data_IF_127996766818
#
_entry.id   IF_127996766818
#
_cell.length_a   1.000
_cell.length_b   1.000
_cell.length_c   1.000
_cell.angle_alpha   90.00
_cell.angle_beta   90.00
_cell.angle_gamma   90.00
#
_symmetry.space_group_name_H-M   'P 1'
#
loop_
_entity.id
_entity.type
_entity.pdbx_description
1 polymer ?
#
# COMPACT_ATOMS: atom_id res chain seq x y z
N UNK A 1 -16.68 34.51 39.32
CA UNK A 1 -15.43 34.58 39.72
C UNK A 1 -15.03 33.25 39.74
N UNK A 2 -13.79 32.83 39.15
CA UNK A 2 -12.42 33.36 38.16
C UNK A 2 -12.19 32.86 37.83
N UNK A 3 -12.49 33.90 36.71
CA UNK A 3 -11.62 33.86 34.83
C UNK A 3 -10.21 33.91 35.67
N UNK A 4 -9.40 32.81 34.89
CA UNK A 4 -7.89 32.94 34.33
C UNK A 4 -7.35 31.92 33.96
N UNK A 5 -6.71 31.65 33.33
CA UNK A 5 -5.82 32.56 31.89
C UNK A 5 -5.69 31.86 30.97
N UNK A 6 -5.45 31.90 29.35
CA UNK A 6 -5.14 31.73 28.04
C UNK A 6 -3.36 31.13 28.37
N UNK A 7 -2.97 30.34 28.00
CA UNK A 7 -1.73 30.03 27.67
C UNK A 7 -1.57 29.48 26.19
N UNK A 8 -1.05 30.88 25.36
CA UNK A 8 -1.25 30.59 24.07
C UNK A 8 0.64 29.68 23.63
N UNK A 9 0.01 28.54 23.03
CA UNK A 9 1.63 27.96 22.63
C UNK A 9 2.22 28.85 21.63
N UNK A 10 3.47 28.90 21.99
CA UNK A 10 4.08 29.82 21.09
C UNK A 10 4.47 29.34 20.13
N UNK A 11 3.96 29.99 18.69
CA UNK A 11 3.99 28.83 17.35
C UNK A 11 5.46 28.99 16.98
N UNK A 12 6.04 27.96 16.39
CA UNK A 12 7.45 27.83 16.74
C UNK A 12 7.52 28.54 15.26
N UNK A 13 9.09 29.34 14.95
CA UNK A 13 9.12 30.05 13.77
C UNK A 13 9.73 28.81 12.71
N UNK A 14 9.09 29.72 11.08
CA UNK A 14 10.00 28.04 10.34
C UNK A 14 11.43 28.26 10.26
N UNK A 15 11.98 28.76 10.76
CA UNK A 15 13.45 29.21 10.83
C UNK A 15 13.87 27.98 11.87
N UNK A 16 13.46 28.05 12.80
CA UNK A 16 13.47 26.40 14.26
C UNK A 16 12.87 25.27 13.41
N UNK A 17 11.85 25.41 12.86
CA UNK A 17 11.26 24.06 12.39
C UNK A 17 12.35 23.56 11.43
N UNK A 18 12.95 24.62 10.51
CA UNK A 18 13.57 24.16 9.49
C UNK A 18 14.72 23.92 10.03
N UNK A 19 15.93 24.11 11.22
CA UNK A 19 16.75 23.42 11.62
C UNK A 19 16.15 21.85 12.51
N UNK A 20 15.41 21.99 12.99
CA UNK A 20 14.84 20.73 13.83
C UNK A 20 14.82 19.84 12.66
N UNK A 21 14.41 20.02 11.26
CA UNK A 21 14.23 19.51 10.06
C UNK A 21 15.77 18.82 9.19
N UNK A 22 16.51 19.82 9.42
CA UNK A 22 18.10 19.08 9.22
C UNK A 22 18.42 18.46 10.31
N UNK A 23 18.34 18.56 11.18
CA UNK A 23 18.93 17.75 12.78
C UNK A 23 18.17 16.25 12.53
N UNK A 24 16.76 16.10 11.46
CA UNK A 24 16.54 14.58 11.51
C UNK A 24 17.35 14.16 10.29
N UNK A 25 17.83 14.70 9.24
CA UNK A 25 18.52 14.63 8.49
C UNK A 25 19.49 13.42 8.93
N UNK A 26 20.02 12.35 7.95
CA UNK A 26 21.04 11.85 8.23
C UNK A 26 22.21 12.23 8.50
N UNK A 27 23.05 12.34 9.40
CA UNK A 27 24.77 13.16 9.72
C UNK A 27 25.49 13.42 8.03
N UNK A 28 25.45 12.83 7.83
CA UNK A 28 26.76 12.57 6.50
C UNK A 28 26.17 13.44 5.48
N UNK A 29 24.63 13.92 5.10
CA UNK A 29 24.04 14.32 4.38
C UNK A 29 23.62 15.47 4.64
N UNK A 30 23.24 16.38 6.07
CA UNK A 30 22.85 17.68 6.60
C UNK A 30 23.83 18.63 5.94
N UNK A 31 25.02 18.49 5.63
CA UNK A 31 25.82 19.89 5.27
C UNK A 31 25.46 19.68 3.49
N UNK A 32 25.01 18.97 2.82
CA UNK A 32 24.95 18.97 1.12
C UNK A 32 23.38 19.39 1.17
N UNK A 33 22.67 18.83 2.37
CA UNK A 33 20.50 18.89 1.94
C UNK A 33 21.16 20.74 2.05
N UNK A 34 21.40 21.11 3.27
CA UNK A 34 21.28 22.58 3.82
C UNK A 34 22.23 23.56 2.61
N UNK A 35 23.06 22.99 1.91
CA UNK A 35 23.33 24.02 1.01
C UNK A 35 23.01 23.64 0.09
N UNK A 36 22.15 22.62 -0.55
CA UNK A 36 21.54 22.68 -1.65
C UNK A 36 20.62 23.56 -1.71
N UNK A 37 19.82 23.34 -0.35
CA UNK A 37 18.64 23.90 -0.69
C UNK A 37 18.55 25.45 -0.06
N UNK A 38 19.64 26.12 0.32
CA UNK A 38 20.13 27.01 0.32
C UNK A 38 20.44 27.74 -0.79
N UNK A 39 20.69 26.91 -1.94
CA UNK A 39 21.24 27.05 -3.41
C UNK A 39 19.81 27.38 -4.16
N UNK A 40 18.88 26.10 -3.94
CA UNK A 40 17.52 26.32 -4.52
C UNK A 40 16.79 27.72 -3.77
N UNK A 41 16.99 27.74 -2.48
CA UNK A 41 16.30 29.20 -1.76
C UNK A 41 16.61 30.18 -2.59
N UNK A 42 17.77 30.48 -3.51
CA UNK A 42 18.48 31.96 -3.55
C UNK A 42 17.97 31.78 -5.18
N UNK A 43 17.74 31.09 -5.52
CA UNK A 43 16.84 30.79 -7.38
C UNK A 43 15.42 31.03 -7.27
N UNK A 44 14.82 30.90 -6.16
CA UNK A 44 13.37 30.99 -6.39
C UNK A 44 13.13 32.45 -5.92
N UNK A 45 12.02 32.70 -6.87
CA UNK A 45 11.37 34.37 -7.00
C UNK A 45 9.85 34.00 -6.70
N UNK A 46 9.36 35.20 -5.86
CA UNK A 46 7.98 34.82 -5.92
C UNK A 46 6.78 34.92 -6.69
N UNK A 47 7.49 35.26 -7.65
CA UNK A 47 6.53 35.76 -9.37
C UNK A 47 7.66 34.92 -9.73
N UNK A 48 7.04 34.16 -10.49
CA UNK A 48 7.62 33.17 -11.26
C UNK A 48 7.92 33.26 -12.35
N UNK A 49 9.56 33.69 -13.15
CA UNK A 49 9.36 34.21 -14.20
C UNK A 49 9.22 33.49 -15.88
N UNK A 50 9.50 33.59 -16.87
CA UNK A 50 8.59 32.53 -17.99
C UNK A 50 9.49 31.90 -18.54
N UNK A 51 11.11 32.25 -18.41
CA UNK A 51 12.23 31.62 -19.08
C UNK A 51 13.33 31.38 -18.60
N UNK A 52 13.21 30.94 -17.09
CA UNK A 52 14.41 30.98 -16.87
C UNK A 52 14.99 29.62 -16.55
N UNK A 53 16.88 29.62 -17.02
CA UNK A 53 17.51 28.09 -17.11
C UNK A 53 16.96 27.04 -15.68
N UNK A 54 16.27 25.96 -16.22
CA UNK A 54 16.09 24.87 -15.38
C UNK A 54 16.98 23.94 -15.02
N UNK A 55 18.01 23.42 -15.99
CA UNK A 55 19.27 22.72 -15.66
C UNK A 55 19.78 22.52 -14.67
N UNK A 56 20.40 23.68 -14.34
CA UNK A 56 20.89 23.72 -12.75
C UNK A 56 20.29 22.90 -11.61
N UNK A 57 19.15 23.92 -11.80
CA UNK A 57 17.67 23.33 -10.83
C UNK A 57 17.42 22.00 -10.42
N UNK A 58 17.63 21.04 -11.64
CA UNK A 58 16.94 20.08 -12.37
C UNK A 58 18.15 19.24 -11.41
N UNK A 59 19.56 20.05 -11.14
CA UNK A 59 20.75 19.13 -10.73
C UNK A 59 20.58 19.03 -9.23
N UNK A 60 20.02 19.74 -8.97
CA UNK A 60 20.08 20.03 -7.20
C UNK A 60 19.24 19.26 -6.81
N UNK A 61 17.69 19.31 -7.46
CA UNK A 61 16.26 18.51 -7.16
C UNK A 61 17.17 16.94 -7.18
N UNK A 62 17.59 16.42 -8.37
CA UNK A 62 17.70 14.95 -8.38
C UNK A 62 18.93 15.06 -7.09
N UNK A 63 20.38 15.66 -6.80
CA UNK A 63 21.05 15.51 -5.78
C UNK A 63 20.27 15.26 -4.79
N UNK A 64 19.10 15.59 -4.20
CA UNK A 64 17.95 15.99 -3.07
C UNK A 64 17.47 14.41 -2.90
N UNK A 65 16.66 13.89 -4.34
CA UNK A 65 15.69 12.92 -5.02
C UNK A 65 17.02 11.52 -3.80
N UNK A 66 18.35 11.50 -4.37
CA UNK A 66 19.31 10.56 -4.04
C UNK A 66 19.12 10.23 -2.52
N UNK A 67 19.29 11.41 -1.59
CA UNK A 67 18.77 11.66 -0.56
C UNK A 67 17.78 11.26 0.76
N UNK A 68 16.48 11.40 -0.17
CA UNK A 68 15.08 11.57 0.69
C UNK A 68 15.19 10.36 -0.14
N UNK A 69 15.24 9.31 -1.12
CA UNK A 69 15.01 7.89 -1.52
C UNK A 69 15.63 7.08 -0.30
N UNK A 70 16.52 7.50 0.14
CA UNK A 70 17.25 6.84 1.23
C UNK A 70 16.03 6.41 2.69
N UNK A 71 15.53 7.47 2.96
CA UNK A 71 14.87 8.01 4.15
C UNK A 71 14.16 6.87 4.89
N UNK A 72 14.00 5.44 6.22
CA UNK A 72 13.67 4.49 6.11
C UNK A 72 11.91 5.18 6.71
N UNK A 73 10.82 4.74 6.53
CA UNK A 73 9.92 4.89 7.00
C UNK A 73 9.35 5.68 8.58
N UNK A 74 9.99 5.16 9.41
CA UNK A 74 9.80 5.90 10.91
C UNK A 74 10.50 7.27 10.44
N UNK A 75 11.79 7.40 10.05
CA UNK A 75 12.25 8.33 10.68
C UNK A 75 11.59 9.40 8.86
N UNK A 76 10.85 9.34 7.98
CA UNK A 76 10.13 9.81 7.05
C UNK A 76 8.75 10.17 7.69
N UNK A 77 8.31 9.85 8.58
CA UNK A 77 6.77 10.06 9.85
C UNK A 77 6.74 11.36 10.69
N UNK A 78 8.33 11.11 10.76
CA UNK A 78 8.76 12.23 12.20
C UNK A 78 9.38 13.47 10.83
N UNK A 79 9.83 14.03 10.02
CA UNK A 79 10.11 14.46 9.20
C UNK A 79 8.96 14.91 8.51
N UNK A 80 7.77 14.37 8.13
CA UNK A 80 6.82 14.95 7.66
C UNK A 80 6.07 15.89 8.52
N UNK A 81 5.96 15.88 9.51
CA UNK A 81 5.42 16.24 11.20
C UNK A 81 5.79 17.96 10.95
N UNK A 82 7.34 17.73 11.13
CA UNK A 82 8.32 19.01 11.25
C UNK A 82 7.80 20.01 9.58
N UNK A 83 8.04 18.76 8.73
CA UNK A 83 7.65 19.95 7.59
C UNK A 83 6.34 20.38 7.20
N UNK A 84 4.74 19.76 7.61
CA UNK A 84 3.46 20.48 7.56
C UNK A 84 3.31 21.27 8.52
N UNK A 85 4.04 21.36 10.04
CA UNK A 85 4.21 22.56 10.76
C UNK A 85 4.85 23.29 10.03
N UNK A 86 5.79 23.34 9.36
CA UNK A 86 6.54 24.46 8.69
C UNK A 86 5.79 25.01 7.32
N UNK A 87 5.20 24.56 6.88
CA UNK A 87 3.61 24.79 5.73
C UNK A 87 2.99 25.69 6.43
N UNK A 88 2.64 24.92 7.76
CA UNK A 88 1.35 26.32 8.04
C UNK A 88 2.29 27.42 8.59
N UNK A 89 3.29 27.57 8.97
CA UNK A 89 4.34 28.57 10.01
C UNK A 89 4.38 28.97 8.71
N UNK A 90 5.02 28.92 7.65
CA UNK A 90 5.49 29.91 7.16
C UNK A 90 4.40 30.14 5.51
N UNK A 91 3.36 29.28 5.53
CA UNK A 91 2.01 29.88 4.84
C UNK A 91 2.03 31.71 5.19
N UNK A 92 1.89 32.22 6.08
CA UNK A 92 1.58 33.32 7.10
C UNK A 92 2.85 34.60 6.69
N UNK A 93 4.20 33.98 6.30
CA UNK A 93 5.49 34.66 6.77
C UNK A 93 6.42 34.78 5.58
N UNK A 94 5.94 33.59 4.77
CA UNK A 94 7.27 33.52 3.50
C UNK A 94 7.08 32.36 2.76
N UNK A 95 6.08 33.08 1.39
CA UNK A 95 6.05 32.12 -0.05
C UNK A 95 7.40 30.98 -0.46
N UNK A 96 8.78 31.88 -0.54
CA UNK A 96 9.70 31.27 -0.32
C UNK A 96 10.31 30.19 0.62
N UNK A 97 9.98 29.94 1.86
CA UNK A 97 10.21 29.32 3.15
C UNK A 97 8.90 28.27 2.45
N UNK A 98 7.87 28.83 2.30
CA UNK A 98 6.64 27.67 1.75
C UNK A 98 6.61 27.06 1.18
N UNK A 99 7.36 27.49 0.18
CA UNK A 99 7.85 26.42 -1.31
C UNK A 99 9.29 25.40 -0.88
N UNK A 100 10.08 26.12 -0.12
CA UNK A 100 10.94 25.11 0.55
C UNK A 100 10.45 23.52 1.41
N UNK A 101 9.83 23.99 2.54
CA UNK A 101 8.95 22.75 2.95
C UNK A 101 8.14 21.92 1.77
N UNK A 102 7.25 22.82 0.78
CA UNK A 102 6.50 22.16 -0.22
C UNK A 102 7.73 21.03 -0.63
N UNK A 103 8.60 21.40 -1.24
CA UNK A 103 9.80 21.35 -2.18
C UNK A 103 10.49 19.55 -1.35
N UNK A 104 10.69 19.43 -0.23
CA UNK A 104 11.04 19.01 0.60
C UNK A 104 10.05 17.86 1.01
N UNK A 105 8.69 18.38 1.22
CA UNK A 105 7.20 17.44 1.43
C UNK A 105 6.99 16.63 0.28
N UNK A 106 6.92 16.90 -0.73
CA UNK A 106 7.12 16.07 -2.33
C UNK A 106 8.37 15.44 -2.79
N UNK A 107 9.22 16.26 -2.19
CA UNK A 107 10.85 14.88 -2.79
C UNK A 107 10.07 13.26 -1.73
N UNK A 108 9.90 13.94 -0.32
CA UNK A 108 9.45 12.69 0.48
C UNK A 108 8.90 11.84 0.12
N UNK A 109 7.78 12.05 -0.41
CA UNK A 109 6.79 11.27 -1.07
C UNK A 109 7.18 10.85 -2.64
N UNK A 110 7.26 11.23 -3.59
CA UNK A 110 7.95 11.34 -5.17
C UNK A 110 9.12 10.41 -5.08
N UNK A 111 9.89 10.41 -4.04
CA UNK A 111 11.27 9.48 -4.58
C UNK A 111 11.72 9.07 -3.45
N UNK A 112 10.42 8.59 -2.89
CA UNK A 112 10.58 7.02 -1.84
C UNK A 112 10.35 5.15 -2.27
N UNK A 113 11.47 4.86 -2.17
CA UNK A 113 11.11 3.44 -2.45
C UNK A 113 9.83 2.76 -1.65
N UNK A 114 8.65 2.98 -2.01
CA UNK A 114 7.64 2.33 -1.08
C UNK A 114 7.42 0.56 -0.80
N UNK A 115 7.54 0.61 0.61
CA UNK A 115 7.67 -0.73 0.77
C UNK A 115 5.83 -1.74 0.49
N UNK A 116 6.33 -2.25 -0.24
CA UNK A 116 4.71 -2.79 -0.99
C UNK A 116 4.32 -3.74 0.12
N UNK A 117 5.17 -4.59 0.76
CA UNK A 117 4.90 -5.58 1.95
C UNK A 117 4.56 -4.68 3.01
N UNK A 118 4.73 -3.55 3.17
CA UNK A 118 4.27 -2.93 4.38
C UNK A 118 3.00 -1.61 4.01
N UNK A 119 2.41 -2.17 3.08
CA UNK A 119 1.66 -0.94 2.11
C UNK A 119 0.24 -0.94 3.37
N UNK A 120 0.13 -1.81 4.28
CA UNK A 120 -1.17 -1.16 5.54
C UNK A 120 -0.03 0.15 6.26
N UNK A 121 1.02 0.34 6.50
CA UNK A 121 1.72 1.48 7.34
C UNK A 121 2.01 2.38 6.31
N UNK A 122 2.61 2.20 5.03
CA UNK A 122 2.81 3.26 4.17
C UNK A 122 1.61 3.89 3.79
N UNK A 123 -0.04 3.25 3.60
CA UNK A 123 -1.26 3.84 3.39
C UNK A 123 -1.77 4.43 4.70
N UNK A 124 -1.67 4.39 5.63
CA UNK A 124 -1.82 4.92 7.12
C UNK A 124 -1.18 6.19 7.59
N UNK A 125 0.33 6.21 7.08
CA UNK A 125 1.05 7.33 6.86
C UNK A 125 0.74 8.24 5.77
N UNK A 126 0.20 7.82 4.52
CA UNK A 126 -0.01 8.85 3.76
C UNK A 126 -1.95 9.36 3.69
N UNK A 127 -2.45 8.48 4.72
CA UNK A 127 -3.99 9.05 4.75
C UNK A 127 -3.82 10.18 5.77
N UNK A 128 -2.85 10.00 6.84
CA UNK A 128 -3.51 10.79 7.63
C UNK A 128 -2.15 12.18 7.76
N UNK A 129 -1.08 12.62 6.36
CA UNK A 129 -0.90 13.48 5.58
C UNK A 129 -1.91 13.82 4.93
N UNK A 130 -2.70 13.80 4.22
CA UNK A 130 -3.58 13.96 3.60
C UNK A 130 -4.81 14.75 4.31
N UNK A 131 -5.27 14.36 4.98
CA UNK A 131 -6.12 14.66 6.65
C UNK A 131 -5.89 15.84 6.94
N UNK A 132 -4.31 16.03 7.13
CA UNK A 132 -4.27 17.07 7.87
C UNK A 132 -3.98 18.30 6.92
N UNK A 133 -3.02 18.11 5.76
CA UNK A 133 -3.39 19.29 4.37
C UNK A 133 -4.49 19.44 4.19
N UNK A 134 -5.99 18.73 4.14
CA UNK A 134 -6.81 18.92 3.82
C UNK A 134 -7.92 20.00 5.17
N UNK A 135 -7.23 19.61 5.97
CA UNK A 135 -8.05 20.27 7.42
C UNK A 135 -7.47 21.79 7.56
N UNK A 136 -5.96 22.06 7.34
CA UNK A 136 -5.40 23.01 7.77
C UNK A 136 -5.04 23.77 6.37
N UNK A 137 -3.64 23.28 5.73
CA UNK A 137 -3.12 23.69 4.37
C UNK A 137 -3.83 24.14 3.37
N UNK A 138 -4.74 23.22 2.67
CA UNK A 138 -5.71 23.86 1.43
C UNK A 138 -6.30 24.59 1.97
N UNK A 139 -7.01 24.95 2.69
CA UNK A 139 -8.37 25.74 2.89
C UNK A 139 -7.57 27.29 3.12
N UNK A 140 -6.28 27.38 4.12
CA UNK A 140 -5.13 28.74 3.75
C UNK A 140 -5.02 28.89 2.66
N UNK A 141 -3.82 28.14 2.02
CA UNK A 141 -3.46 28.49 0.94
C UNK A 141 -4.82 29.00 -0.34
N UNK A 142 -5.84 28.05 -0.58
CA UNK A 142 -6.66 28.46 -1.29
C UNK A 142 -7.61 29.76 -1.13
N UNK A 143 -7.59 30.01 0.25
CA UNK A 143 -8.10 31.67 0.19
C UNK A 143 -7.24 32.74 -0.03
N UNK A 144 -6.17 32.22 0.39
CA UNK A 144 -4.57 33.54 0.04
C UNK A 144 -4.77 33.54 -1.48
N UNK A 145 -5.12 32.50 -2.31
CA UNK A 145 -4.76 32.73 -3.68
C UNK A 145 -5.74 33.27 -4.51
N UNK A 146 -7.29 33.08 -3.88
CA UNK A 146 -8.01 33.71 -4.27
C UNK A 146 -8.10 35.07 -4.16
N UNK A 147 -7.25 35.87 -3.00
CA UNK A 147 -7.20 37.25 -2.50
C UNK A 147 -6.06 37.67 -3.47
N UNK A 148 -5.17 37.17 -4.17
CA UNK A 148 -4.11 37.29 -5.04
C UNK A 148 -4.64 38.35 -6.13
N UNK A 149 -4.17 39.40 -6.64
CA UNK A 149 -4.48 40.35 -7.42
C UNK A 149 -3.55 40.68 -8.51
N UNK A 150 -2.77 39.41 -9.16
CA UNK A 150 -1.66 39.32 -10.11
C UNK A 150 -2.44 37.92 -10.89
N UNK A 151 -1.78 38.37 -12.00
CA UNK A 151 -2.11 37.76 -13.19
C UNK A 151 -0.87 36.83 -13.71
N UNK A 152 -0.13 36.82 -12.96
CA UNK A 152 1.63 36.24 -12.99
C UNK A 152 1.49 35.39 -12.06
N UNK A 153 2.71 34.22 -12.38
CA UNK A 153 2.43 32.68 -12.08
C UNK A 153 3.57 33.04 -10.73
N UNK A 154 3.12 32.74 -9.36
CA UNK A 154 3.06 32.76 -7.96
C UNK A 154 3.76 30.91 -7.41
N UNK A 155 4.70 31.92 -6.66
CA UNK A 155 5.31 30.24 -5.48
C UNK A 155 4.15 29.80 -4.41
N UNK A 156 3.26 30.46 -4.53
CA UNK A 156 2.08 30.34 -3.65
C UNK A 156 1.56 29.07 -4.44
N UNK A 157 0.39 29.50 -5.80
CA UNK A 157 -0.31 28.80 -6.43
C UNK A 157 0.68 27.25 -7.02
N UNK A 158 2.33 27.34 -6.90
CA UNK A 158 2.84 26.38 -7.40
C UNK A 158 2.80 25.42 -6.24
N UNK A 159 2.86 25.76 -5.12
CA UNK A 159 3.28 25.24 -3.57
C UNK A 159 1.71 24.56 -3.41
N UNK A 160 0.38 25.03 -3.53
CA UNK A 160 -0.67 24.48 -3.27
C UNK A 160 -1.12 23.42 -4.37
N UNK A 161 -0.44 23.59 -5.72
CA UNK A 161 -0.64 22.79 -7.36
C UNK A 161 0.59 21.71 -6.68
N UNK A 162 1.50 21.59 -6.10
CA UNK A 162 3.00 20.98 -6.17
C UNK A 162 1.97 19.77 -5.02
N UNK A 163 1.51 20.11 -4.02
CA UNK A 163 1.06 19.28 -2.86
C UNK A 163 -0.37 18.63 -2.98
N UNK A 164 -1.67 19.28 -4.13
CA UNK A 164 -2.27 18.50 -4.58
C UNK A 164 -1.78 16.97 -5.37
N UNK A 165 -1.06 17.74 -6.78
CA UNK A 165 -0.80 16.65 -7.58
C UNK A 165 0.24 15.34 -7.24
N UNK A 166 1.03 15.76 -5.63
CA UNK A 166 1.61 14.26 -5.10
C UNK A 166 0.62 14.05 -4.36
N UNK A 167 0.40 14.14 -3.42
CA UNK A 167 -0.85 13.34 -2.57
C UNK A 167 -1.95 12.87 -3.28
N UNK A 168 -2.54 13.55 -4.30
CA UNK A 168 -3.07 12.25 -5.17
C UNK A 168 -2.91 11.40 -6.00
N UNK A 169 -1.34 11.58 -6.43
CA UNK A 169 -0.63 10.63 -6.90
C UNK A 169 -0.59 9.34 -5.41
N UNK A 170 -0.07 9.54 -4.52
CA UNK A 170 -0.30 9.05 -3.51
C UNK A 170 -1.61 8.12 -3.19
N UNK A 171 -2.62 8.84 -2.74
CA UNK A 171 -3.80 8.26 -2.97
C UNK A 171 -4.20 7.19 -4.29
N UNK A 172 -3.56 7.64 -5.27
CA UNK A 172 -3.36 5.92 -6.56
C UNK A 172 -2.92 5.38 -6.04
N UNK A 173 -1.71 5.15 -5.53
CA UNK A 173 -1.24 4.05 -5.14
C UNK A 173 -1.53 3.74 -4.00
N UNK A 174 -2.12 4.22 -2.84
CA UNK A 174 -3.08 3.56 -1.79
C UNK A 174 -3.76 2.62 -2.68
N UNK A 175 -4.95 3.26 -3.97
CA UNK A 175 -6.35 2.32 -4.37
C UNK A 175 -5.06 1.29 -4.69
N UNK A 176 -4.61 0.94 -5.49
CA UNK A 176 -3.59 0.19 -6.38
C UNK A 176 -3.14 -1.16 -5.60
N UNK A 177 -2.50 -0.59 -4.42
CA UNK A 177 -2.23 -1.51 -3.54
C UNK A 177 -3.41 -2.10 -2.52
N UNK A 178 -4.88 -1.84 -3.14
CA UNK A 178 -5.78 -2.33 -2.23
C UNK A 178 -5.40 -2.18 -1.07
N UNK A 179 -4.94 -0.93 -0.18
CA UNK A 179 -5.00 -0.79 0.97
C UNK A 179 -5.81 0.35 1.87
N UNK A 180 -7.10 0.26 1.40
CA UNK A 180 -8.09 1.62 1.54
C UNK A 180 -8.25 1.74 3.51
N UNK A 181 -8.03 2.99 3.75
CA UNK A 181 -8.02 3.33 5.26
C UNK A 181 -9.34 2.77 5.19
N UNK A 182 -10.60 3.37 4.40
CA UNK A 182 -11.64 3.07 4.60
C UNK A 182 -12.85 2.41 3.84
N UNK A 183 -13.65 2.02 3.63
CA UNK A 183 -14.06 1.27 2.65
C UNK A 183 -15.09 2.46 2.09
N UNK A 184 -14.97 3.74 2.61
CA UNK A 184 -15.90 4.79 1.82
C UNK A 184 -14.66 5.46 1.28
N UNK A 185 -13.32 5.25 0.98
CA UNK A 185 -12.28 5.78 0.57
C UNK A 185 -12.84 5.81 -1.10
N UNK A 186 -12.29 6.97 -1.40
CA UNK A 186 -11.83 7.51 -3.36
C UNK A 186 -11.07 8.34 -3.53
N UNK A 187 -10.80 7.82 -4.48
CA UNK A 187 -9.12 8.52 -4.61
C UNK A 187 -9.63 10.12 -5.59
N UNK A 188 -11.01 10.31 -5.98
CA UNK A 188 -10.99 11.40 -6.68
C UNK A 188 -11.27 12.55 -5.67
N UNK A 189 -12.22 11.89 -4.05
CA UNK A 189 -12.25 13.04 -3.39
C UNK A 189 -11.60 13.28 -1.86
N UNK A 190 -9.68 12.01 -1.87
CA UNK A 190 -9.21 12.25 -1.46
C UNK A 190 -8.14 13.92 -0.97
N UNK A 191 -8.16 14.21 -2.28
CA UNK A 191 -7.43 15.62 -2.08
C UNK A 191 -8.50 16.59 -2.27
N UNK A 192 -8.47 17.30 -1.00
CA UNK A 192 -9.97 18.41 -1.60
C UNK A 192 -9.40 19.63 -2.67
N UNK A 193 -9.28 19.51 -3.62
CA UNK A 193 -8.55 20.35 -4.79
C UNK A 193 -10.38 21.39 -5.20
N UNK A 194 -9.71 22.47 -4.64
CA UNK A 194 -10.50 23.43 -5.21
C UNK A 194 -10.35 23.81 -6.77
N UNK A 195 -11.44 23.13 -7.43
CA UNK A 195 -11.09 23.18 -8.98
C UNK A 195 -11.02 24.45 -9.76
N UNK A 196 -11.40 25.72 -9.33
CA UNK A 196 -11.58 27.07 -9.35
C UNK A 196 -10.22 27.81 -9.52
N UNK A 197 -9.59 27.44 -8.62
CA UNK A 197 -7.98 27.68 -8.45
C UNK A 197 -6.92 26.84 -9.62
N UNK A 198 -7.41 25.87 -10.46
CA UNK A 198 -6.96 25.40 -11.58
C UNK A 198 -6.93 26.42 -12.58
N UNK A 199 -8.09 26.74 -12.87
CA UNK A 199 -8.60 28.28 -13.75
C UNK A 199 -7.50 29.17 -13.31
N UNK A 200 -7.06 29.38 -12.14
CA UNK A 200 -6.25 30.60 -11.80
C UNK A 200 -5.26 31.19 -12.23
N UNK A 201 -5.08 32.86 -13.06
CA UNK A 201 -4.12 32.95 -13.67
C UNK A 201 -2.32 32.97 -12.70
N UNK A 202 -2.23 32.84 -11.58
CA UNK A 202 -0.97 32.62 -10.82
C UNK A 202 -0.64 30.96 -11.00
N UNK A 203 -1.33 30.17 -11.29
CA UNK A 203 -1.22 28.68 -11.47
C UNK A 203 -0.02 28.83 -12.59
N UNK A 204 0.99 27.69 -12.27
CA UNK A 204 2.32 27.56 -13.59
C UNK A 204 1.65 26.94 -14.60
N UNK A 205 1.79 27.05 -15.97
CA UNK A 205 1.04 26.21 -17.33
C UNK A 205 1.46 24.73 -17.27
N UNK A 206 2.36 24.35 -16.81
CA UNK A 206 2.68 22.70 -16.74
C UNK A 206 1.93 22.49 -15.42
N UNK A 207 1.68 23.03 -14.34
CA UNK A 207 0.86 22.14 -13.41
C UNK A 207 -0.44 22.48 -13.84
N UNK A 208 -1.07 23.25 -13.95
CA UNK A 208 -2.00 23.04 -14.84
C UNK A 208 -2.65 22.16 -15.71
N UNK A 209 -2.17 21.88 -16.79
CA UNK A 209 -1.97 21.34 -17.51
C UNK A 209 -1.93 19.46 -17.20
N UNK A 210 -0.98 19.54 -15.90
CA UNK A 210 -0.72 17.91 -15.38
C UNK A 210 -1.90 17.92 -14.63
N UNK A 211 -2.34 18.58 -13.61
CA UNK A 211 -3.45 18.15 -12.53
C UNK A 211 -4.84 18.55 -13.33
N UNK A 212 -5.26 18.68 -14.37
CA UNK A 212 -6.01 18.80 -15.70
C UNK A 212 -6.46 17.32 -16.02
N UNK A 213 -4.94 16.29 -16.29
CA UNK A 213 -5.16 15.29 -16.69
C UNK A 213 -5.59 14.24 -15.45
N UNK A 214 -4.70 14.54 -13.99
CA UNK A 214 -4.62 13.74 -13.47
C UNK A 214 -6.37 13.46 -12.60
N UNK A 215 -7.36 15.01 -12.63
CA UNK A 215 -8.41 14.99 -12.44
C UNK A 215 -9.17 14.37 -13.31
N UNK A 216 -9.00 14.21 -14.50
CA UNK A 216 -9.73 14.14 -15.89
C UNK A 216 -9.42 12.65 -15.76
N UNK A 217 -8.67 12.06 -15.11
CA UNK A 217 -7.93 10.39 -15.48
C UNK A 217 -7.36 10.43 -16.78
N UNK A 218 -6.72 11.28 -17.43
CA UNK A 218 -6.16 11.59 -18.71
C UNK A 218 -4.58 11.18 -18.38
N UNK A 219 -4.08 10.56 -19.56
CA UNK A 219 -3.00 10.49 -19.64
C UNK A 219 -1.98 11.89 -19.69
N UNK A 220 -1.24 11.74 -18.76
CA UNK A 220 0.11 12.79 -18.30
C UNK A 220 1.05 13.03 -20.17
N UNK A 221 1.84 14.17 -20.74
CA UNK A 221 2.33 14.37 -21.70
C UNK A 221 3.64 13.81 -21.10
N UNK A 222 4.84 13.32 -22.01
CA UNK A 222 5.75 12.67 -22.16
C UNK A 222 6.81 13.60 -22.26
N UNK A 223 7.87 14.01 -21.48
CA UNK A 223 8.56 15.62 -21.75
C UNK A 223 9.65 14.90 -22.85
N UNK A 224 10.32 15.92 -23.27
CA UNK A 224 11.32 16.20 -24.23
C UNK A 224 12.75 14.62 -23.84
N UNK A 225 13.39 13.62 -24.18
CA UNK A 225 14.36 12.70 -23.81
C UNK A 225 15.38 13.11 -23.23
N UNK A 226 15.34 14.07 -22.46
CA UNK A 226 16.69 14.13 -21.14
C UNK A 226 15.97 14.69 -19.72
N UNK A 227 14.22 14.60 -19.91
CA UNK A 227 13.68 14.89 -18.92
C UNK A 227 12.63 13.74 -18.08
N UNK A 228 12.28 13.61 -17.23
CA UNK A 228 11.17 13.23 -16.16
C UNK A 228 9.86 14.23 -16.48
N UNK A 229 8.89 13.68 -16.24
CA UNK A 229 7.75 14.16 -15.52
C UNK A 229 8.22 15.31 -14.03
N UNK A 230 8.46 14.93 -13.14
CA UNK A 230 8.77 15.31 -11.89
C UNK A 230 9.56 16.45 -11.97
N UNK A 231 11.09 15.65 -13.21
CA UNK A 231 11.90 17.02 -13.56
C UNK A 231 11.00 18.66 -13.76
N UNK A 232 9.93 18.47 -14.56
CA UNK A 232 8.90 19.39 -15.23
C UNK A 232 8.00 20.32 -14.19
N UNK A 233 7.83 19.16 -12.98
CA UNK A 233 7.18 19.61 -12.21
C UNK A 233 7.96 20.94 -11.15
N UNK A 234 8.99 20.09 -10.68
CA UNK A 234 10.14 20.78 -9.73
C UNK A 234 10.30 22.15 -10.29
N UNK A 235 10.88 21.86 -11.66
CA UNK A 235 10.86 23.23 -12.33
C UNK A 235 10.33 24.14 -12.52
N UNK A 236 9.26 24.18 -12.79
CA UNK A 236 7.89 24.82 -12.73
C UNK A 236 7.93 26.19 -11.73
N UNK A 237 8.65 26.06 -10.55
CA UNK A 237 8.80 27.06 -9.26
C UNK A 237 10.21 27.54 -9.89
N UNK A 238 11.09 28.06 -10.87
CA UNK A 238 11.79 28.79 -10.80
C UNK A 238 11.42 29.08 -12.43
N UNK A 239 10.69 28.61 -13.38
CA UNK A 239 9.89 29.18 -14.79
C UNK A 239 9.01 28.31 -15.17
N UNK A 240 7.88 29.18 -15.41
CA UNK A 240 6.67 28.89 -16.51
C UNK A 240 6.82 27.81 -17.13
N UNK A 241 7.93 27.52 -17.93
CA UNK A 241 8.03 26.58 -18.44
C UNK A 241 7.03 26.45 -20.15
N UNK A 242 6.49 27.53 -20.27
CA UNK A 242 5.44 27.27 -21.33
C UNK A 242 6.25 27.28 -22.54
N UNK A 243 7.22 27.25 -22.90
CA UNK A 243 8.23 26.85 -24.52
C UNK A 243 8.64 25.50 -23.93
N UNK A 244 9.14 25.09 -23.09
CA UNK A 244 9.08 23.03 -22.95
C UNK A 244 7.44 22.49 -23.16
N UNK A 245 6.13 23.06 -22.83
CA UNK A 245 4.95 22.44 -23.14
C UNK A 245 4.86 21.94 -24.60
N UNK A 246 5.16 23.11 -25.31
CA UNK A 246 5.02 23.03 -26.86
C UNK A 246 5.90 21.52 -27.55
N UNK A 247 6.48 21.37 -27.10
CA UNK A 247 7.68 20.28 -27.22
C UNK A 247 7.27 18.89 -26.49
N UNK A 248 6.61 18.89 -25.10
CA UNK A 248 5.96 17.53 -25.24
C UNK A 248 4.84 16.74 -25.88
N UNK A 249 5.33 15.41 -26.22
CA UNK A 249 4.19 14.20 -26.64
C UNK A 249 2.97 13.99 -26.00
N UNK A 250 1.94 13.86 -26.06
CA UNK A 250 0.82 13.59 -25.67
C UNK A 250 0.31 11.77 -25.95
N UNK A 251 0.03 11.32 -24.82
CA UNK A 251 0.04 9.91 -24.96
C UNK A 251 -1.33 9.63 -25.25
N UNK A 252 -1.68 8.94 -25.79
CA UNK A 252 -3.02 8.67 -26.73
C UNK A 252 -3.69 7.66 -25.58
N UNK A 253 -3.07 7.11 -24.99
CA UNK A 253 -4.04 5.97 -24.09
C UNK A 253 -3.45 5.97 -22.96
N UNK A 254 -4.04 6.34 -21.51
CA UNK A 254 -4.30 6.47 -20.54
C UNK A 254 -4.10 4.90 -19.48
N UNK A 255 -3.27 4.08 -19.21
CA UNK A 255 -3.21 3.26 -18.55
C UNK A 255 -3.53 3.86 -16.40
N UNK A 256 -4.11 2.86 -15.89
CA UNK A 256 -4.77 3.31 -14.71
C UNK A 256 -3.67 2.26 -13.93
N UNK A 257 -2.51 1.37 -14.14
CA UNK A 257 -1.83 0.81 -13.71
C UNK A 257 -0.83 1.80 -13.58
N UNK A 258 -0.05 3.01 -14.72
CA UNK A 258 1.08 3.59 -14.65
C UNK A 258 0.54 4.49 -13.50
N UNK A 259 0.71 4.32 -12.70
CA UNK A 259 1.20 4.99 -11.17
C UNK A 259 2.16 6.08 -11.28
N UNK A 260 2.06 7.58 -11.16
CA UNK A 260 3.22 8.47 -11.51
C UNK A 260 4.61 8.63 -10.17
N UNK A 261 4.23 7.27 -9.04
CA UNK A 261 5.43 7.45 -8.77
C UNK A 261 6.81 6.72 -9.20
N UNK A 262 7.58 6.84 -9.61
CA UNK A 262 8.38 6.55 -10.10
C UNK A 262 9.25 5.60 -9.53
N UNK A 263 9.45 5.18 -7.94
CA UNK A 263 10.14 4.46 -7.41
C UNK A 263 9.53 3.37 -6.83
N UNK A 264 8.17 2.82 -7.06
CA UNK A 264 7.61 1.76 -6.64
C UNK A 264 7.90 0.48 -7.31
N UNK A 265 7.50 -0.66 -6.56
CA UNK A 265 7.07 -1.89 -6.91
C UNK A 265 6.04 -2.04 -7.61
N UNK A 266 5.56 -2.25 -8.88
CA UNK A 266 4.44 -2.39 -9.76
C UNK A 266 3.37 -3.38 -8.68
N UNK A 267 1.84 -3.23 -8.50
CA UNK A 267 1.28 -4.05 -7.89
C UNK A 267 0.97 -5.34 -8.77
N UNK A 268 1.29 -6.61 -7.73
CA UNK A 268 0.82 -7.46 -8.27
C UNK A 268 -0.47 -7.93 -8.03
N UNK A 269 -1.17 -7.88 -9.37
CA UNK A 269 -2.79 -7.65 -9.42
C UNK A 269 -3.19 -8.94 -8.43
N UNK A 270 -4.41 -8.34 -7.85
CA UNK A 270 -5.16 -9.61 -6.95
C UNK A 270 -5.73 -9.89 -7.87
N UNK A 271 -5.41 -12.00 -7.63
CA UNK A 271 -6.28 -12.89 -8.19
C UNK A 271 -7.56 -12.02 -8.18
N UNK A 272 -8.45 -12.29 -9.26
CA UNK A 272 -9.93 -12.31 -9.65
C UNK A 272 -10.44 -13.52 -9.01
N UNK A 273 -11.17 -13.30 -8.01
CA UNK A 273 -11.96 -14.49 -7.71
C UNK A 273 -13.51 -14.54 -8.09
N UNK A 274 -13.91 -15.87 -8.93
CA UNK A 274 -15.33 -15.73 -9.56
C UNK A 274 -15.55 -15.95 -8.03
N UNK A 275 -16.84 -14.71 -7.62
CA UNK A 275 -17.75 -14.62 -6.77
C UNK A 275 -18.68 -16.02 -6.40
N UNK A 276 -18.27 -16.97 -5.89
CA UNK A 276 -19.22 -18.03 -5.13
C UNK A 276 -20.19 -17.57 -4.76
N UNK A 277 -21.49 -17.53 -5.30
CA UNK A 277 -22.21 -16.92 -4.46
C UNK A 277 -23.23 -18.19 -3.61
N UNK A 278 -22.94 -18.32 -2.77
CA UNK A 278 -23.81 -19.38 -1.24
C UNK A 278 -24.75 -19.11 -1.35
N UNK A 279 -25.94 -19.49 -1.77
CA UNK A 279 -27.13 -19.46 -1.08
C UNK A 279 -27.64 -19.65 0.08
N UNK A 280 -27.94 -18.48 0.49
CA UNK A 280 -28.41 -18.05 2.16
C UNK A 280 -29.62 -19.00 2.64
N UNK A 281 -29.95 -19.88 3.72
CA UNK A 281 -30.92 -19.98 4.16
C UNK A 281 -30.39 -20.56 5.85
N UNK A 282 -31.13 -20.07 6.59
CA UNK A 282 -31.13 -20.25 8.11
C UNK A 282 -29.49 -20.26 8.52
N UNK A 283 -28.83 -19.15 9.19
CA UNK A 283 -27.73 -19.52 9.63
C UNK A 283 -27.49 -18.74 11.39
N UNK A 284 -26.95 -19.18 12.12
CA UNK A 284 -26.31 -18.87 13.20
C UNK A 284 -26.00 -17.54 13.35
N UNK A 285 -26.05 -16.55 14.35
CA UNK A 285 -25.49 -15.38 14.29
C UNK A 285 -23.94 -14.90 15.38
N UNK A 286 -23.74 -15.80 15.47
CA UNK A 286 -22.42 -16.18 16.34
C UNK A 286 -22.15 -16.84 16.43
N UNK A 287 -20.15 -17.07 16.99
CA UNK A 287 -19.82 -18.14 17.56
C UNK A 287 -19.88 -18.87 18.30
N UNK A 288 -19.96 -20.18 19.01
CA UNK A 288 -20.03 -20.55 20.31
C UNK A 288 -18.97 -19.90 21.47
N UNK A 289 -19.45 -19.68 22.62
CA UNK A 289 -18.45 -19.11 23.62
C UNK A 289 -17.11 -20.10 23.79
N UNK A 290 -17.72 -21.48 23.70
CA UNK A 290 -16.21 -22.36 23.54
C UNK A 290 -15.79 -22.66 21.87
N UNK A 291 -15.68 -21.49 21.52
CA UNK A 291 -15.01 -21.84 19.96
C UNK A 291 -13.71 -21.72 19.68
N UNK A 292 -12.56 -20.99 20.74
CA UNK A 292 -11.13 -20.99 20.96
C UNK A 292 -10.69 -22.56 21.64
N UNK A 293 -11.15 -22.89 22.85
CA UNK A 293 -10.93 -24.20 23.58
C UNK A 293 -11.21 -25.70 22.53
N UNK A 294 -12.50 -25.09 21.68
CA UNK A 294 -12.67 -26.38 20.33
C UNK A 294 -11.79 -26.96 19.65
N UNK A 295 -11.06 -25.22 19.27
CA UNK A 295 -9.91 -25.57 17.97
C UNK A 295 -8.48 -26.25 18.66
N UNK A 296 -8.44 -25.85 20.27
CA UNK A 296 -7.45 -26.07 20.77
C UNK A 296 -7.44 -27.78 21.70
N UNK A 297 -8.51 -28.18 22.16
CA UNK A 297 -8.72 -29.40 22.79
C UNK A 297 -9.75 -29.84 21.81
N UNK A 298 -10.91 -29.96 21.06
CA UNK A 298 -11.95 -29.97 20.93
C UNK A 298 -11.54 -31.27 19.87
N UNK A 299 -12.51 -32.29 19.27
CA UNK A 299 -12.82 -33.63 18.70
C UNK A 299 -12.50 -32.64 17.01
N UNK A 300 -11.88 -33.63 16.07
CA UNK A 300 -12.10 -33.35 15.01
C UNK A 300 -13.37 -32.66 14.25
N UNK A 301 -14.69 -33.30 14.73
CA UNK A 301 -15.71 -33.09 14.12
C UNK A 301 -15.86 -31.40 14.59
N UNK A 302 -15.60 -31.30 15.90
CA UNK A 302 -15.75 -30.21 16.52
C UNK A 302 -14.88 -28.81 15.88
N UNK A 303 -13.79 -29.42 15.66
CA UNK A 303 -13.00 -28.29 14.97
C UNK A 303 -13.28 -28.20 13.61
N UNK A 304 -13.86 -28.98 12.74
CA UNK A 304 -14.49 -28.77 11.44
C UNK A 304 -15.75 -27.67 10.92
N UNK A 305 -16.31 -27.82 12.40
CA UNK A 305 -17.74 -27.18 12.65
C UNK A 305 -17.64 -26.03 13.28
N UNK A 306 -16.20 -25.43 13.69
CA UNK A 306 -16.14 -24.51 14.37
C UNK A 306 -15.71 -23.65 13.06
N UNK A 307 -14.73 -24.10 12.35
CA UNK A 307 -13.87 -23.27 11.06
C UNK A 307 -15.07 -23.16 9.94
N UNK A 308 -15.93 -24.17 10.38
CA UNK A 308 -17.14 -24.20 9.15
C UNK A 308 -17.92 -22.76 9.16
N UNK A 309 -18.14 -22.91 10.49
CA UNK A 309 -19.63 -21.71 10.97
C UNK A 309 -18.57 -20.35 10.42
N UNK A 310 -17.29 -20.34 11.42
CA UNK A 310 -16.46 -18.91 10.97
C UNK A 310 -16.33 -18.62 9.74
N UNK A 311 -16.07 -19.55 8.43
CA UNK A 311 -15.76 -18.87 6.95
C UNK A 311 -17.34 -18.71 6.59
N UNK A 312 -18.56 -19.27 7.25
CA UNK A 312 -19.57 -19.26 6.66
C UNK A 312 -19.76 -17.61 7.53
N UNK A 313 -19.70 -17.57 8.67
CA UNK A 313 -20.17 -16.22 9.39
C UNK A 313 -18.76 -14.45 8.70
N UNK A 314 -17.80 -15.12 7.96
CA UNK A 314 -16.94 -14.74 7.22
C UNK A 314 -17.54 -13.86 6.39
N UNK A 315 -18.48 -14.44 5.19
CA UNK A 315 -19.13 -14.30 4.19
C UNK A 315 -20.42 -13.41 4.44
N UNK A 316 -20.87 -12.76 5.71
CA UNK A 316 -21.69 -12.30 6.22
C UNK A 316 -20.93 -10.39 6.68
N UNK A 317 -21.27 -9.36 5.68
CA UNK A 317 -20.61 -8.31 5.91
C UNK A 317 -20.65 -7.52 7.35
N UNK A 318 -22.37 -7.85 7.78
CA UNK A 318 -22.58 -7.13 9.19
C UNK A 318 -21.49 -7.71 10.44
N UNK A 319 -20.53 -8.64 10.51
CA UNK A 319 -19.97 -9.53 11.35
C UNK A 319 -18.02 -9.22 11.08
N UNK A 320 -18.21 -8.77 10.06
CA UNK A 320 -16.52 -8.69 9.63
C UNK A 320 -15.67 -8.42 10.66
N UNK A 321 -15.97 -7.22 11.83
CA UNK A 321 -15.18 -6.75 12.75
C UNK A 321 -15.08 -7.01 14.00
N UNK A 322 -16.44 -7.63 14.34
CA UNK A 322 -16.00 -9.11 15.17
C UNK A 322 -15.67 -10.73 15.33
N UNK A 323 -15.92 -10.81 14.05
CA UNK A 323 -14.81 -11.76 13.34
C UNK A 323 -13.31 -12.23 13.43
N UNK A 324 -12.84 -10.75 13.67
CA UNK A 324 -11.30 -10.32 13.23
C UNK A 324 -10.63 -11.40 14.32
N UNK A 325 -10.66 -11.30 15.82
CA UNK A 325 -9.89 -11.70 16.69
C UNK A 325 -10.28 -13.50 16.99
N UNK A 326 -11.42 -14.03 16.51
CA UNK A 326 -11.69 -15.62 16.34
C UNK A 326 -10.91 -16.07 15.25
N UNK A 327 -11.01 -14.92 13.48
CA UNK A 327 -10.00 -15.09 12.15
C UNK A 327 -8.53 -15.20 13.08
N UNK A 328 -8.05 -14.78 13.34
CA UNK A 328 -6.84 -13.98 13.77
C UNK A 328 -6.11 -15.48 14.30
N UNK A 329 -7.26 -15.95 15.75
CA UNK A 329 -6.85 -16.68 16.49
C UNK A 329 -6.69 -18.26 15.71
N UNK A 330 -7.69 -17.90 14.46
CA UNK A 330 -8.10 -19.15 14.23
C UNK A 330 -6.59 -20.11 13.19
N UNK A 331 -5.88 -18.71 12.28
CA UNK A 331 -5.22 -18.81 11.47
C UNK A 331 -3.52 -19.36 12.54
N UNK A 332 -3.59 -18.64 13.44
CA UNK A 332 -2.20 -19.43 14.72
C UNK A 332 -2.65 -20.55 15.11
N UNK A 333 -3.65 -21.46 15.14
CA UNK A 333 -3.70 -22.12 15.56
C UNK A 333 -3.71 -23.34 14.45
N UNK A 334 -3.44 -23.20 12.85
CA UNK A 334 -3.57 -23.63 11.82
C UNK A 334 -2.37 -24.90 12.04
N UNK A 335 -0.46 -24.38 12.76
CA UNK A 335 0.19 -25.16 12.90
C UNK A 335 -0.23 -26.41 13.54
N UNK A 336 -0.58 -26.13 14.80
CA UNK A 336 -1.18 -27.22 15.74
C UNK A 336 -2.57 -28.18 15.61
N UNK A 337 -3.49 -27.66 15.22
CA UNK A 337 -4.59 -28.32 14.34
C UNK A 337 -4.04 -29.48 13.54
N UNK A 338 -3.08 -28.88 12.38
CA UNK A 338 -2.87 -29.43 11.25
C UNK A 338 -1.98 -30.47 11.44
N UNK A 339 -0.71 -30.33 12.64
CA UNK A 339 0.12 -30.97 13.57
C UNK A 339 -0.85 -32.54 14.05
N UNK A 340 -1.46 -32.25 14.76
CA UNK A 340 -2.73 -32.81 15.29
C UNK A 340 -3.58 -33.83 14.54
N UNK A 341 -3.97 -33.43 13.52
CA UNK A 341 -4.35 -34.42 12.16
C UNK A 341 -3.31 -35.00 12.11
N UNK A 342 -1.97 -34.60 11.69
CA UNK A 342 -1.70 -35.74 11.07
C UNK A 342 -0.90 -37.04 12.06
N UNK A 343 -0.97 -36.24 13.02
CA UNK A 343 -0.23 -37.64 13.87
C UNK A 343 -0.92 -38.61 14.22
N UNK A 344 -2.77 -38.44 14.26
CA UNK A 344 -3.61 -39.47 14.57
C UNK A 344 -3.85 -40.20 13.08
N UNK A 345 -3.23 -39.54 11.78
CA UNK A 345 -3.31 -40.35 10.81
C UNK A 345 -2.07 -41.45 10.23
N UNK A 346 -1.06 -40.51 11.16
CA UNK A 346 0.32 -41.27 10.55
C UNK A 346 0.53 -42.45 11.66
N UNK A 347 -0.09 -42.54 13.22
CA UNK A 347 -0.37 -43.51 14.05
C UNK A 347 -1.18 -44.86 13.67
N UNK A 348 -1.84 -44.46 12.61
CA UNK A 348 -2.59 -45.84 12.40
C UNK A 348 -1.98 -46.89 11.20
N UNK A 349 -2.19 -48.63 11.30
CA UNK A 349 -1.81 -48.93 10.62
C UNK A 349 -2.65 -48.87 9.10
N UNK A 350 -3.38 -48.78 8.91
CA UNK A 350 -4.66 -47.80 7.94
C UNK A 350 -5.14 -46.64 8.59
N UNK A 351 -5.04 -45.67 7.67
CA UNK A 351 -5.49 -44.11 8.08
C UNK A 351 -7.26 -44.58 8.55
N UNK A 352 -8.06 -44.24 9.10
CA UNK A 352 -9.47 -44.54 9.47
C UNK A 352 -10.49 -43.25 7.98
N UNK A 353 -10.49 -43.71 7.17
CA UNK A 353 -11.56 -43.37 6.15
C UNK A 353 -12.65 -41.99 6.39
N UNK A 354 -12.80 -41.90 8.01
CA UNK A 354 -13.54 -40.64 8.25
C UNK A 354 -12.74 -39.42 8.85
N UNK A 355 -11.85 -39.94 9.93
CA UNK A 355 -10.42 -39.12 10.14
C UNK A 355 -9.38 -38.18 8.67
N UNK A 356 -9.34 -39.03 7.52
CA UNK A 356 -8.93 -38.77 6.29
C UNK A 356 -9.74 -37.58 5.88
N UNK A 357 -11.17 -37.96 5.64
CA UNK A 357 -12.07 -36.84 5.04
C UNK A 357 -12.22 -35.73 5.96
N UNK A 358 -12.14 -35.83 7.22
CA UNK A 358 -12.12 -34.83 8.08
C UNK A 358 -10.72 -34.02 7.79
N UNK A 359 -9.93 -34.41 7.93
CA UNK A 359 -8.37 -33.52 7.49
C UNK A 359 -8.32 -33.32 6.33
N UNK A 360 -8.81 -33.44 5.20
CA UNK A 360 -9.28 -33.51 3.49
C UNK A 360 -9.61 -31.66 4.28
N UNK A 361 -11.26 -31.68 4.68
CA UNK A 361 -12.06 -30.53 4.58
C UNK A 361 -10.91 -29.92 5.69
N UNK A 362 -10.77 -30.11 6.59
CA UNK A 362 -10.21 -29.05 7.74
C UNK A 362 -8.91 -27.74 6.96
N UNK A 363 -8.28 -29.09 6.34
CA UNK A 363 -6.87 -28.52 5.47
C UNK A 363 -6.67 -27.83 4.34
N UNK A 364 -7.91 -27.83 3.61
CA UNK A 364 -8.65 -27.01 2.66
C UNK A 364 -9.51 -25.43 3.56
N UNK A 365 -10.08 -25.57 4.25
CA UNK A 365 -10.66 -24.98 5.26
C UNK A 365 -9.98 -23.67 5.26
N UNK A 366 -8.56 -24.34 5.98
CA UNK A 366 -7.82 -23.46 6.84
C UNK A 366 -7.31 -22.57 5.91
N UNK A 367 -6.41 -23.09 4.50
CA UNK A 367 -6.20 -22.72 3.00
C UNK A 367 -7.14 -21.85 2.80
N UNK A 368 -8.24 -21.77 2.37
CA UNK A 368 -9.73 -20.68 2.35
C UNK A 368 -9.84 -19.98 3.24
N UNK A 369 -9.59 -19.76 4.63
CA UNK A 369 -9.83 -18.68 5.64
C UNK A 369 -8.00 -18.24 5.56
N UNK A 370 -6.92 -18.76 5.28
CA UNK A 370 -5.98 -17.81 5.02
C UNK A 370 -5.79 -17.30 3.89
N UNK A 371 -6.29 -17.67 3.04
CA UNK A 371 -6.37 -17.17 1.37
C UNK A 371 -7.25 -15.94 1.79
N UNK A 372 -8.54 -15.78 2.20
CA UNK A 372 -9.13 -14.91 2.56
C UNK A 372 -8.79 -13.94 3.42
N UNK A 373 -8.33 -14.49 4.40
CA UNK A 373 -7.43 -12.96 5.34
C UNK A 373 -6.52 -12.72 4.54
N UNK A 374 -5.51 -12.91 3.27
CA UNK A 374 -4.64 -12.87 2.44
C UNK A 374 -5.22 -11.51 1.58
N UNK A 375 -6.25 -12.14 0.92
CA UNK A 375 -7.01 -11.36 0.31
C UNK A 375 -7.78 -9.83 0.59
N UNK A 376 -8.24 -9.95 2.24
CA UNK A 376 -8.51 -8.84 2.77
C UNK A 376 -7.61 -8.07 3.36
N UNK A 377 -5.94 -8.33 3.14
CA UNK A 377 -5.19 -8.09 3.92
C UNK A 377 -5.01 -7.87 5.54
N UNK A 378 -5.70 -9.11 6.07
CA UNK A 378 -6.11 -8.97 7.54
C UNK A 378 -4.16 -9.33 7.86
N UNK A 379 -3.68 -10.49 7.05
CA UNK A 379 -2.63 -10.71 7.45
C UNK A 379 -1.51 -9.38 7.94
N UNK A 380 -1.54 -8.48 6.85
CA UNK A 380 -0.25 -7.41 7.00
C UNK A 380 -1.00 -6.39 8.16
N UNK A 381 -2.17 -6.52 8.51
CA UNK A 381 -2.53 -5.53 9.88
C UNK A 381 -1.84 -6.45 11.05
N UNK A 382 -2.59 -7.15 10.98
CA UNK A 382 -2.38 -8.07 12.15
C UNK A 382 -2.14 -9.23 12.84
N UNK A 383 -0.99 -9.63 11.77
CA UNK A 383 -0.21 -11.17 11.42
C UNK A 383 0.60 -10.22 11.24
N UNK A 384 2.20 -9.49 11.28
CA UNK A 384 2.85 -8.84 10.97
C UNK A 384 4.24 -10.70 10.14
N UNK A 385 4.14 -11.61 11.43
CA UNK A 385 4.61 -12.63 11.35
C UNK A 385 4.25 -14.10 10.58
N UNK A 386 3.19 -13.97 9.63
CA UNK A 386 2.48 -14.54 9.14
C UNK A 386 3.41 -15.45 8.65
N UNK A 387 4.65 -15.89 8.04
CA UNK A 387 5.35 -16.42 7.15
C UNK A 387 5.94 -17.97 8.87
N UNK A 388 6.12 -17.40 9.89
CA UNK A 388 6.14 -18.39 10.40
C UNK A 388 5.38 -19.35 10.40
N UNK A 389 4.23 -19.48 10.06
CA UNK A 389 2.72 -19.96 10.11
C UNK A 389 2.34 -20.84 9.10
N UNK A 390 3.55 -20.16 7.85
CA UNK A 390 3.42 -21.42 6.66
C UNK A 390 3.81 -22.94 6.87
N UNK A 391 4.39 -22.98 7.80
CA UNK A 391 5.29 -24.37 8.39
C UNK A 391 4.05 -25.08 8.71
N UNK A 392 3.12 -24.80 9.08
CA UNK A 392 1.82 -25.74 9.52
C UNK A 392 0.90 -26.68 8.00
N UNK A 393 1.37 -25.90 6.78
CA UNK A 393 0.92 -26.45 5.53
C UNK A 393 1.88 -26.94 4.83
N UNK A 394 3.36 -26.88 5.40
CA UNK A 394 4.26 -27.51 4.63
C UNK A 394 4.02 -29.44 5.31
N UNK A 395 4.59 -30.04 4.58
CA UNK A 395 4.43 -31.65 4.58
C UNK A 395 3.06 -31.89 4.43
N UNK A 396 2.39 -31.78 4.05
CA UNK A 396 0.94 -32.35 3.91
C UNK A 396 0.86 -33.95 3.14
N UNK A 397 0.21 -34.56 4.14
CA UNK A 397 -0.67 -36.14 3.68
C UNK A 397 -0.98 -36.17 2.49
N UNK A 398 -0.54 -35.62 1.23
CA UNK A 398 -1.25 -35.70 -0.01
C UNK A 398 -1.66 -37.28 -0.55
N UNK A 399 -0.41 -38.15 0.18
CA UNK A 399 -0.26 -39.39 0.15
C UNK A 399 -1.51 -40.09 0.37
N UNK A 400 -2.24 -40.29 1.57
CA UNK A 400 -3.71 -40.25 1.93
C UNK A 400 -4.65 -40.08 1.88
N UNK A 401 -4.85 -38.64 1.44
CA UNK A 401 -6.24 -38.15 0.53
C UNK A 401 -6.77 -38.59 -0.52
N UNK A 402 -7.88 -38.30 -0.38
CA UNK A 402 -9.13 -38.84 -1.85
C UNK A 402 -8.62 -37.94 -2.98
N UNK A 403 -9.09 -38.54 -4.20
CA UNK A 403 -8.45 -37.43 -5.89
C UNK A 403 -9.32 -36.15 -4.90
N UNK A 404 -10.60 -35.70 -4.92
CA UNK A 404 -11.15 -34.99 -4.82
C UNK A 404 -10.52 -34.06 -4.01
N UNK A 405 -9.98 -34.58 -2.86
CA UNK A 405 -9.50 -34.12 -1.36
C UNK A 405 -8.21 -33.24 -1.93
N UNK A 406 -7.14 -33.84 -2.53
CA UNK A 406 -6.17 -33.81 -2.84
C UNK A 406 -6.17 -32.46 -4.17
N UNK A 407 -7.23 -32.99 -4.99
CA UNK A 407 -7.24 -31.27 -6.29
C UNK A 407 -7.57 -30.32 -5.16
N UNK A 408 -8.26 -30.62 -4.79
CA UNK A 408 -8.83 -29.30 -4.13
C UNK A 408 -7.51 -28.53 -2.87
N UNK A 409 -6.93 -29.39 -2.19
CA UNK A 409 -6.11 -28.74 -1.55
C UNK A 409 -4.86 -28.39 -2.44
N UNK A 410 -4.57 -28.72 -3.30
CA UNK A 410 -3.62 -27.99 -4.45
C UNK A 410 -4.00 -26.95 -5.05
N UNK A 411 -5.24 -26.76 -5.31
CA UNK A 411 -6.10 -25.51 -5.80
C UNK A 411 -5.77 -24.42 -5.25
N UNK A 412 -6.28 -24.95 -3.38
CA UNK A 412 -6.58 -23.69 -2.50
C UNK A 412 -5.21 -23.46 -2.25
N UNK A 413 -4.03 -24.18 -2.19
CA UNK A 413 -2.70 -24.06 -1.91
C UNK A 413 -1.97 -23.06 -2.91
N UNK A 414 -1.99 -23.01 -4.48
CA UNK A 414 -1.84 -22.18 -5.55
C UNK A 414 -2.24 -20.81 -5.25
N UNK A 415 -3.72 -20.82 -4.79
CA UNK A 415 -4.59 -19.88 -4.73
C UNK A 415 -4.02 -19.00 -3.50
N UNK A 416 -3.44 -19.70 -2.21
CA UNK A 416 -3.15 -19.04 -0.89
C UNK A 416 -1.86 -18.31 -1.06
N UNK A 417 -0.75 -19.16 -1.87
CA UNK A 417 0.45 -18.98 -1.93
C UNK A 417 0.66 -17.83 -2.97
N UNK A 418 -0.15 -17.64 -3.72
CA UNK A 418 -0.72 -16.53 -4.63
C UNK A 418 -1.19 -15.29 -4.20
N UNK A 419 -2.02 -15.02 -3.15
CA UNK A 419 -2.41 -14.40 -2.55
C UNK A 419 -1.59 -13.85 -1.27
N UNK A 420 -0.61 -14.72 -0.79
CA UNK A 420 0.32 -14.53 0.17
C UNK A 420 1.53 -13.84 -0.53
N UNK A 421 2.46 -14.19 -2.05
CA UNK A 421 3.41 -13.44 -2.30
C UNK A 421 2.52 -11.77 -3.09
N UNK A 422 1.69 -12.00 -3.23
CA UNK A 422 1.26 -10.63 -3.60
C UNK A 422 1.40 -9.39 -2.43
N UNK A 423 1.60 -10.02 -1.10
CA UNK A 423 1.11 -9.19 0.45
C UNK A 423 2.52 -8.94 1.14
N UNK A 424 3.88 -10.29 0.80
CA UNK A 424 4.87 -10.43 1.51
C UNK A 424 6.27 -10.88 0.73
N UNK A 425 6.15 -10.03 -0.41
CA UNK A 425 7.29 -10.46 -1.99
C UNK A 425 8.72 -10.64 -1.63
N UNK A 426 9.12 -9.09 -0.37
CA UNK A 426 10.21 -8.92 0.18
C UNK A 426 10.25 -10.18 0.89
N UNK A 427 9.37 -10.39 1.99
CA UNK A 427 9.59 -11.03 2.96
C UNK A 427 9.87 -12.86 2.30
N UNK A 428 9.56 -12.88 1.43
CA UNK A 428 9.91 -14.14 0.92
C UNK A 428 11.23 -14.50 0.23
N UNK A 429 11.49 -13.21 -0.83
CA UNK A 429 12.71 -13.01 -0.75
C UNK A 429 14.09 -13.32 -0.28
N UNK A 430 13.59 -12.75 1.12
CA UNK A 430 14.38 -12.58 2.31
C UNK A 430 14.70 -13.83 3.06
N UNK A 431 13.48 -14.78 3.38
CA UNK A 431 13.13 -16.21 3.87
C UNK A 431 11.96 -17.10 3.17
N UNK A 432 12.78 -17.68 1.76
CA UNK A 432 11.49 -18.64 0.99
C UNK A 432 11.39 -19.87 1.51
N UNK A 433 11.73 -20.44 2.64
CA UNK A 433 11.92 -21.86 2.99
C UNK A 433 10.84 -22.60 3.13
N UNK A 434 9.53 -22.31 3.52
CA UNK A 434 8.39 -22.05 3.61
C UNK A 434 6.92 -21.94 2.50
N UNK A 435 7.74 -21.24 1.98
CA UNK A 435 6.87 -20.92 0.71
C UNK A 435 7.82 -21.72 -0.43
N UNK A 436 8.62 -21.64 -0.62
CA UNK A 436 9.22 -22.69 -1.57
C UNK A 436 9.21 -24.42 -0.93
N UNK A 437 8.98 -24.63 -0.03
CA UNK A 437 8.68 -25.87 0.65
C UNK A 437 7.20 -26.62 0.28
N UNK A 438 6.21 -25.32 0.65
CA UNK A 438 4.53 -25.89 -0.01
C UNK A 438 4.58 -25.81 -1.33
N UNK A 439 5.66 -24.99 -2.11
CA UNK A 439 5.24 -25.37 -3.54
C UNK A 439 5.89 -27.11 -4.05
N UNK A 440 7.07 -26.81 -3.44
CA UNK A 440 7.66 -28.39 -3.58
C UNK A 440 6.78 -29.70 -3.41
N UNK A 441 6.02 -29.47 -2.08
CA UNK A 441 5.64 -30.59 -1.88
C UNK A 441 4.41 -30.90 -2.73
N UNK A 442 3.71 -29.68 -3.09
CA UNK A 442 2.49 -29.88 -4.30
C UNK A 442 2.80 -30.10 -5.59
N UNK A 443 4.00 -29.86 -5.81
CA UNK A 443 4.49 -30.65 -7.21
C UNK A 443 5.17 -32.04 -6.88
N UNK A 444 6.01 -32.82 -6.48
CA UNK A 444 6.29 -33.28 -5.91
C UNK A 444 4.72 -34.69 -5.91
N UNK A 445 4.28 -34.00 -4.87
CA UNK A 445 2.55 -34.93 -5.42
C UNK A 445 1.84 -35.13 -5.77
N UNK A 446 1.80 -34.30 -7.00
CA UNK A 446 1.01 -33.97 -8.86
C UNK A 446 1.93 -35.15 -9.42
N UNK A 447 3.31 -35.17 -9.80
CA UNK A 447 4.33 -35.78 -10.06
C UNK A 447 3.58 -37.64 -10.43
N UNK A 448 4.02 -37.30 -8.62
CA UNK A 448 3.75 -38.92 -7.85
C UNK A 448 2.35 -39.77 -7.97
N UNK A 449 1.23 -38.71 -8.14
CA UNK A 449 0.35 -39.42 -8.19
C UNK A 449 -0.16 -39.26 -9.74
N UNK A 450 0.61 -38.97 -10.57
CA UNK A 450 0.16 -38.76 -12.21
C UNK A 450 1.22 -40.12 -12.68
N UNK A 451 2.12 -40.62 -12.17
CA UNK A 451 2.58 -41.72 -12.56
C UNK A 451 2.10 -42.56 -12.00
N UNK A 452 1.85 -42.19 -10.94
CA UNK A 452 0.65 -44.28 -10.21
C UNK A 452 -0.63 -44.16 -11.30
N UNK A 453 -0.87 -43.24 -11.67
CA UNK A 453 -2.08 -43.40 -13.04
C UNK A 453 -1.68 -43.69 -14.22
N UNK A 454 -0.75 -43.49 -14.79
CA UNK A 454 0.00 -44.14 -15.69
C UNK A 454 0.72 -45.48 -16.00
N UNK A 455 1.04 -45.84 -14.98
CA UNK A 455 1.12 -47.39 -14.80
C UNK A 455 -0.23 -48.22 -14.61
N UNK A 456 -0.87 -48.10 -13.78
CA UNK A 456 -2.30 -48.83 -13.52
C UNK A 456 -3.13 -48.70 -15.17
N UNK A 457 -2.58 -47.77 -15.96
CA UNK A 457 -3.50 -47.72 -17.38
C UNK A 457 -2.22 -48.70 -18.34
N UNK A 458 -1.74 -48.94 -18.06
CA UNK A 458 -0.02 -49.26 -18.45
C UNK A 458 -0.20 -50.79 -18.41
N UNK A 459 -0.60 -51.21 -17.26
CA UNK A 459 -0.57 -52.63 -16.38
C UNK A 459 -2.42 -52.91 -17.00
N UNK A 460 -3.13 -51.87 -17.21
CA UNK A 460 -4.83 -52.57 -18.00
C UNK A 460 -5.00 -52.59 -19.29
N UNK A 461 -3.97 -52.01 -20.30
CA UNK A 461 -3.85 -52.38 -21.77
C UNK A 461 -3.21 -53.56 -21.83
N UNK A 462 -2.14 -53.53 -20.63
CA UNK A 462 -1.03 -55.43 -21.50
C UNK A 462 -1.77 -56.46 -20.66
N UNK A 463 -2.97 -56.22 -20.16
CA UNK A 463 -4.05 -57.51 -19.96
C UNK A 463 -5.24 -57.52 -20.73
N UNK A 464 -5.66 -56.68 -21.23
CA UNK A 464 -6.58 -57.15 -22.72
C UNK A 464 -5.65 -57.38 -24.09
#
# INVERSE_FOLDING_TARGET
MNHSIMVNGERRTPSVILMDFFNMIPFTDRTSVSSTLTEIRNSLDDVIPNTNPIAPFISKIRQLQLVFMRIPMVLRKQIKSLLLEGLEASSEISNLLLCIFTLCLCLLELSVLRNCDRSDLESEDIWTTIKELNQSIFPRLCEKIKQQKTNLPSLLSWSYCMLAFTFYACAEWVHNQGCKPSPSFCVKNSVDLDETILDHPTVPEILRHILYNQVKNRPYFTPPTSRTLIDLLFSSAISSNAGILMSCKYKKTYDLSDCCIEFDEPPVQPVKVDEIKVNIKDKPRQLPSCFQDNLQTGSFKKIFYNLSLLKQLLGNPDCQNSLLEPLIFSLRQSPFILKRLRSCLASGLKPNDTNVCLYEKIYTLLLQLWFQAAMDRTLLKNFPQSYIWLCGFTCPMYEVMSMTGFYNAVIWTGRFLTAYENMFRSSIFNSPHWYLQMITDAVIAIIDRSGKAFSKKYEKMNRN
#
